data_IF_064884852625
#
_entry.id   IF_064884852625
#
_cell.length_a   1.000
_cell.length_b   1.000
_cell.length_c   1.000
_cell.angle_alpha   90.00
_cell.angle_beta   90.00
_cell.angle_gamma   90.00
#
_symmetry.space_group_name_H-M   'P 1'
#
loop_
_entity.id
_entity.type
_entity.pdbx_description
1 polymer ?
#
# COMPACT_ATOMS: atom_id res chain seq x y z
N UNK A 1 -0.58 -23.80 -18.51
CA UNK A 1 -0.66 -22.07 -17.77
C UNK A 1 -0.07 -21.24 -18.43
N UNK A 2 -0.45 -20.19 -19.34
CA UNK A 2 0.25 -19.27 -20.10
C UNK A 2 1.03 -18.51 -19.01
N UNK A 3 2.15 -17.71 -19.41
CA UNK A 3 2.67 -16.93 -18.50
C UNK A 3 2.49 -15.66 -18.72
N UNK A 4 0.80 -15.15 -19.35
CA UNK A 4 0.32 -13.71 -19.05
C UNK A 4 -0.67 -14.46 -17.78
N UNK A 5 -1.09 -15.48 -17.73
CA UNK A 5 -2.57 -15.92 -16.65
C UNK A 5 -1.34 -15.26 -15.25
N UNK A 6 -0.11 -16.00 -15.35
CA UNK A 6 1.09 -15.79 -14.20
C UNK A 6 1.01 -14.46 -13.93
N UNK A 7 1.53 -13.58 -15.13
CA UNK A 7 1.24 -12.08 -14.94
C UNK A 7 0.54 -11.52 -13.97
N UNK A 8 -0.56 -11.55 -15.05
CA UNK A 8 -2.09 -10.94 -14.54
C UNK A 8 -2.58 -11.49 -13.31
N UNK A 9 -2.05 -12.71 -12.46
CA UNK A 9 -2.22 -12.90 -11.50
C UNK A 9 -1.89 -12.19 -10.01
N UNK A 10 -0.36 -12.08 -10.73
CA UNK A 10 0.72 -11.28 -9.71
C UNK A 10 0.26 -9.81 -9.69
N UNK A 11 -0.32 -9.36 -11.29
CA UNK A 11 -0.63 -7.90 -11.16
C UNK A 11 -2.40 -7.66 -9.99
N UNK A 12 -2.70 -8.51 -10.17
CA UNK A 12 -4.27 -8.52 -9.02
C UNK A 12 -3.78 -8.52 -7.65
N UNK A 13 -2.79 -9.61 -7.17
CA UNK A 13 -2.25 -9.66 -6.10
C UNK A 13 -1.36 -8.23 -5.52
N UNK A 14 -0.41 -7.71 -6.56
CA UNK A 14 -0.25 -6.06 -6.09
C UNK A 14 -1.05 -5.43 -5.76
N UNK A 15 -2.07 -5.18 -6.55
CA UNK A 15 -3.37 -4.68 -6.16
C UNK A 15 -3.82 -4.60 -4.98
N UNK A 16 -4.29 -5.60 -4.51
CA UNK A 16 -5.40 -5.98 -3.79
C UNK A 16 -4.23 -5.59 -2.13
N UNK A 17 -3.02 -5.88 -2.34
CA UNK A 17 -2.01 -5.55 -1.25
C UNK A 17 -1.77 -3.69 -0.96
N UNK A 18 -1.45 -3.42 -2.21
CA UNK A 18 -1.26 -2.07 -2.27
C UNK A 18 -2.58 -1.16 -1.46
N UNK A 19 -3.96 -1.70 -1.86
CA UNK A 19 -5.15 -1.15 -1.58
C UNK A 19 -5.66 -1.53 0.03
N UNK A 20 -5.06 -2.66 0.37
CA UNK A 20 -4.90 -2.73 1.96
C UNK A 20 -4.20 -2.40 2.82
N UNK A 21 -3.31 -2.24 2.11
CA UNK A 21 -1.74 -1.43 2.88
C UNK A 21 -2.13 0.22 3.18
N UNK A 22 -3.12 0.43 1.82
CA UNK A 22 -3.43 2.00 2.05
C UNK A 22 -4.98 2.29 2.99
N UNK A 23 -5.69 1.48 3.16
CA UNK A 23 -6.82 1.27 3.65
C UNK A 23 -5.94 0.89 5.32
N UNK A 24 -5.46 0.38 5.46
CA UNK A 24 -4.63 0.33 7.05
C UNK A 24 -3.91 1.72 7.10
N UNK A 25 -3.29 2.02 6.44
CA UNK A 25 -2.94 3.26 6.82
C UNK A 25 -3.57 4.42 6.97
N UNK A 26 -4.63 4.25 6.40
CA UNK A 26 -6.03 5.82 6.59
C UNK A 26 -6.43 5.29 8.00
N UNK A 27 -6.71 3.69 8.71
CA UNK A 27 -6.99 3.30 9.60
C UNK A 27 -6.41 3.91 11.19
N UNK A 28 -4.88 3.81 10.77
CA UNK A 28 -3.98 4.01 11.40
C UNK A 28 -4.21 5.86 12.04
N UNK A 29 -4.34 6.60 10.91
CA UNK A 29 -4.37 7.85 11.10
C UNK A 29 -5.39 8.43 11.69
N UNK A 30 -6.64 7.60 11.28
CA UNK A 30 -7.76 7.84 12.01
C UNK A 30 -7.82 7.65 13.28
N UNK A 31 -7.15 6.46 13.55
CA UNK A 31 -6.91 5.91 15.41
C UNK A 31 -6.26 7.21 15.83
N UNK A 32 -4.98 7.66 14.81
CA UNK A 32 -4.08 9.05 15.52
C UNK A 32 -5.30 9.83 15.74
N UNK A 33 -5.76 10.76 14.99
CA UNK A 33 -6.72 11.83 15.06
C UNK A 33 -7.62 11.34 16.21
N UNK A 34 -8.42 10.50 16.49
CA UNK A 34 -9.02 10.48 17.51
C UNK A 34 -8.37 10.26 19.03
N UNK A 35 -7.57 9.75 18.70
CA UNK A 35 -7.19 9.12 20.31
C UNK A 35 -5.57 10.06 20.12
N UNK A 36 -5.00 11.31 19.41
CA UNK A 36 -3.53 12.35 19.18
C UNK A 36 -3.48 13.17 20.40
N UNK A 37 -4.63 13.66 21.38
CA UNK A 37 -4.86 14.36 22.68
C UNK A 37 -4.22 13.46 23.66
N UNK A 38 -4.69 12.58 23.41
CA UNK A 38 -4.37 11.73 24.99
C UNK A 38 -3.05 10.55 24.98
N UNK A 39 -2.21 10.52 23.48
CA UNK A 39 -1.11 9.88 23.54
C UNK A 39 0.54 10.79 23.93
N UNK A 40 1.34 10.20 24.28
CA UNK A 40 2.39 10.83 24.94
C UNK A 40 3.17 11.22 23.70
N UNK A 41 3.82 12.29 23.26
CA UNK A 41 3.89 12.63 22.04
C UNK A 41 5.04 11.75 21.41
N UNK A 42 6.13 10.81 21.94
CA UNK A 42 6.66 9.82 21.62
C UNK A 42 5.93 8.60 20.98
N UNK A 43 4.66 7.72 21.56
CA UNK A 43 4.19 7.56 20.85
C UNK A 43 3.09 7.66 19.50
N UNK A 44 2.80 9.36 19.60
CA UNK A 44 2.50 9.65 18.78
C UNK A 44 3.02 9.65 17.26
N UNK A 45 4.57 10.31 17.47
CA UNK A 45 5.27 10.41 16.18
C UNK A 45 6.18 8.88 15.81
N UNK A 46 6.47 7.75 16.71
CA UNK A 46 5.70 6.57 16.24
C UNK A 46 5.12 6.17 14.92
N UNK A 47 3.56 6.15 15.65
CA UNK A 47 2.65 5.71 14.75
C UNK A 47 2.73 6.77 13.49
N UNK A 48 2.58 8.04 13.56
CA UNK A 48 2.98 8.65 12.53
C UNK A 48 3.80 8.38 11.16
N UNK A 49 5.48 7.92 11.85
CA UNK A 49 6.23 7.23 11.42
C UNK A 49 5.99 6.33 10.96
N UNK A 50 4.83 5.47 11.52
CA UNK A 50 4.91 3.92 10.71
C UNK A 50 3.38 4.06 9.89
N UNK A 51 2.50 5.17 9.88
CA UNK A 51 1.38 5.14 8.86
C UNK A 51 1.99 6.09 7.34
N UNK A 52 3.29 6.67 7.44
CA UNK A 52 4.30 7.31 6.54
C UNK A 52 4.89 6.25 5.60
N UNK A 53 5.36 5.06 6.64
CA UNK A 53 6.10 4.03 6.03
C UNK A 53 5.05 3.40 4.92
N UNK A 54 3.71 2.67 5.92
CA UNK A 54 2.94 2.25 5.20
C UNK A 54 2.63 2.65 4.00
N UNK A 55 2.40 3.77 3.79
CA UNK A 55 1.37 4.53 2.60
C UNK A 55 3.31 4.61 1.69
N UNK A 56 4.20 4.85 2.09
CA UNK A 56 5.55 4.58 1.37
C UNK A 56 5.58 3.21 0.06
N UNK A 57 5.30 2.31 1.25
CA UNK A 57 5.50 0.45 0.28
C UNK A 57 4.05 0.86 -0.27
N UNK A 58 2.53 1.16 -0.05
CA UNK A 58 1.34 1.18 -0.85
C UNK A 58 1.89 1.92 -1.96
N UNK A 59 2.42 3.37 -2.45
CA UNK A 59 2.96 3.83 -3.68
C UNK A 59 3.72 2.76 -4.30
N UNK A 60 4.64 2.48 -3.13
CA UNK A 60 5.81 1.50 -4.33
C UNK A 60 5.21 0.28 -5.16
N UNK A 61 3.99 -0.17 -4.03
CA UNK A 61 3.19 -1.89 -4.58
C UNK A 61 3.14 -1.29 -5.77
N UNK A 62 1.91 0.00 -5.69
CA UNK A 62 1.04 0.47 -6.69
C UNK A 62 1.82 0.75 -8.04
N UNK A 63 2.73 1.46 -8.27
CA UNK A 63 4.14 1.42 -8.59
C UNK A 63 4.59 0.64 -9.77
N UNK A 64 4.87 -0.67 -8.72
CA UNK A 64 5.42 -1.97 -9.38
C UNK A 64 3.95 -2.43 -9.95
N UNK A 65 3.17 -2.10 -9.92
CA UNK A 65 1.77 -2.76 -10.59
C UNK A 65 1.49 -2.15 -11.74
N UNK A 66 1.82 -0.84 -11.66
CA UNK A 66 1.59 -0.07 -13.06
C UNK A 66 2.61 -0.22 -13.76
N UNK A 67 4.01 -0.78 -13.93
CA UNK A 67 5.24 -1.36 -14.47
C UNK A 67 4.60 -2.32 -14.96
N UNK A 68 4.13 -3.53 -14.14
CA UNK A 68 3.91 -4.49 -14.87
C UNK A 68 2.37 -4.80 -15.48
N UNK A 69 1.29 -3.51 -15.44
CA UNK A 69 0.23 -3.57 -16.41
C UNK A 69 1.00 -3.37 -17.62
N UNK A 70 1.95 -2.30 -17.99
CA UNK A 70 2.67 -1.71 -18.90
C UNK A 70 3.47 -2.95 -19.47
N UNK A 71 4.45 -3.35 -19.25
CA UNK A 71 4.83 -4.77 -19.80
C UNK A 71 3.57 -5.79 -20.05
N UNK A 72 2.91 -5.81 -19.51
CA UNK A 72 1.60 -7.08 -19.96
C UNK A 72 0.81 -5.98 -21.37
N UNK A 73 1.16 -5.02 -21.12
CA UNK A 73 0.38 -4.34 -22.71
C UNK A 73 1.41 -4.28 -23.94
N UNK A 74 2.32 -4.48 -23.80
CA UNK A 74 4.08 -4.46 -24.86
C UNK A 74 3.93 -6.01 -25.43
N UNK A 75 3.25 -6.79 -24.44
CA UNK A 75 2.65 -8.39 -24.82
C UNK A 75 1.22 -8.81 -25.70
N UNK A 76 0.87 -7.85 -26.15
CA UNK A 76 -0.06 -7.66 -27.05
C UNK A 76 -0.11 -7.86 -28.17
#
# INVERSE_FOLDING_TARGET
>A
MNQKDRLLGKIVDYKNYSQILLALSTFLYLGIVIKGSSLPTGKLALLFIGAILFLLFAYFFQRARKKCEEQLGEMK
#
